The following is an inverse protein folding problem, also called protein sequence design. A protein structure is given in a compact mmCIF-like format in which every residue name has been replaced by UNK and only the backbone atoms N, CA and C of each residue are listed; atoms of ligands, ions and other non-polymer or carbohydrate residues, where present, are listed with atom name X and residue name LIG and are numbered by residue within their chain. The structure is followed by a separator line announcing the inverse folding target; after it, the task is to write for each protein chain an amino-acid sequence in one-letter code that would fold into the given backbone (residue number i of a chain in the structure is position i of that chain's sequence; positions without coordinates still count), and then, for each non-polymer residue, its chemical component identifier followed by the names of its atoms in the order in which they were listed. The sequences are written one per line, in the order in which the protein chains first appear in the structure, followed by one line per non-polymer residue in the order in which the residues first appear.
data_IF_972476430444
#
_entry.id   IF_972476430444
#
_cell.length_a   1.000
_cell.length_b   1.000
_cell.length_c   1.000
_cell.angle_alpha   90.00
_cell.angle_beta   90.00
_cell.angle_gamma   90.00
#
_symmetry.space_group_name_H-M   'P 1'
#
loop_
_entity.id
_entity.type
_entity.pdbx_description
1 polymer ?
#
# COMPACT_ATOMS: atom_id res chain seq x y z
N UNK A 1 -42.25 -85.68 -43.24
CA UNK A 1 -42.30 -86.43 -42.56
C UNK A 1 -42.66 -85.62 -41.54
N UNK A 2 -43.54 -84.65 -40.83
CA UNK A 2 -44.49 -84.09 -40.02
C UNK A 2 -43.43 -82.34 -39.40
N UNK A 3 -44.01 -81.67 -39.70
CA UNK A 3 -44.24 -79.67 -39.29
C UNK A 3 -44.42 -80.61 -37.82
N UNK A 4 -44.19 -80.58 -36.87
CA UNK A 4 -44.75 -80.08 -35.33
C UNK A 4 -44.29 -78.30 -34.55
N UNK A 5 -45.21 -77.81 -34.42
CA UNK A 5 -45.09 -76.30 -33.70
C UNK A 5 -44.77 -76.41 -32.42
N UNK A 6 -43.55 -76.08 -31.81
CA UNK A 6 -43.74 -75.55 -30.80
C UNK A 6 -43.67 -73.81 -30.36
N UNK A 7 -44.39 -73.32 -29.81
CA UNK A 7 -44.44 -72.39 -29.43
C UNK A 7 -44.04 -72.25 -27.93
N UNK A 8 -43.15 -71.40 -27.99
CA UNK A 8 -42.38 -71.11 -26.34
C UNK A 8 -43.00 -69.79 -26.04
N UNK A 9 -43.51 -69.08 -25.33
CA UNK A 9 -44.11 -68.15 -24.66
C UNK A 9 -43.02 -67.70 -23.61
N UNK A 10 -42.51 -66.36 -24.14
CA UNK A 10 -41.09 -66.29 -22.99
C UNK A 10 -41.67 -64.88 -22.67
N UNK A 11 -42.08 -64.83 -21.00
CA UNK A 11 -42.37 -63.91 -20.41
C UNK A 11 -41.73 -62.52 -20.86
N UNK A 12 -42.77 -61.71 -20.73
CA UNK A 12 -42.16 -60.12 -20.91
C UNK A 12 -41.99 -59.35 -19.01
N UNK A 13 -40.91 -59.83 -18.86
CA UNK A 13 -40.56 -59.39 -17.31
C UNK A 13 -40.45 -58.11 -17.74
N UNK A 14 -41.95 -56.73 -17.57
CA UNK A 14 -41.48 -55.36 -17.51
C UNK A 14 -40.67 -54.99 -16.44
N UNK A 15 -39.06 -54.96 -16.46
CA UNK A 15 -37.89 -53.88 -15.67
C UNK A 15 -38.70 -53.06 -15.94
N UNK A 16 -38.97 -52.18 -14.56
CA UNK A 16 -39.51 -50.69 -14.57
C UNK A 16 -38.03 -50.55 -13.95
N UNK A 17 -37.45 -49.54 -15.33
CA UNK A 17 -36.25 -48.81 -15.12
C UNK A 17 -36.57 -47.69 -14.38
N UNK A 18 -36.90 -47.71 -12.80
CA UNK A 18 -36.28 -46.60 -12.31
C UNK A 18 -35.58 -45.25 -13.10
N UNK A 19 -34.92 -44.82 -13.97
CA UNK A 19 -33.97 -43.50 -14.46
C UNK A 19 -34.12 -43.03 -13.11
N UNK A 20 -33.00 -43.15 -12.00
CA UNK A 20 -32.45 -42.28 -11.39
C UNK A 20 -32.31 -41.16 -12.26
N UNK A 21 -32.71 -40.36 -12.47
CA UNK A 21 -32.10 -39.32 -13.58
C UNK A 21 -31.14 -38.59 -12.24
N UNK A 22 -29.61 -38.46 -12.66
CA UNK A 22 -28.69 -38.35 -11.81
C UNK A 22 -28.56 -36.72 -12.39
N UNK A 23 -29.74 -36.09 -11.50
CA UNK A 23 -29.29 -34.68 -11.47
C UNK A 23 -27.68 -35.10 -11.24
N UNK A 24 -27.24 -34.11 -12.45
CA UNK A 24 -25.65 -34.10 -12.43
C UNK A 24 -25.63 -32.63 -11.34
N UNK A 25 -25.64 -31.86 -10.52
CA UNK A 25 -25.02 -31.49 -9.04
C UNK A 25 -23.54 -30.14 -10.00
N UNK A 26 -24.65 -29.53 -11.20
CA UNK A 26 -23.38 -28.68 -11.42
C UNK A 26 -22.39 -28.16 -10.51
N UNK A 27 -21.45 -28.76 -10.64
CA UNK A 27 -20.57 -28.07 -9.19
C UNK A 27 -19.85 -26.88 -9.51
N UNK A 28 -20.34 -26.39 -8.91
CA UNK A 28 -20.30 -24.67 -8.41
C UNK A 28 -18.51 -24.42 -8.78
N UNK A 29 -17.81 -24.02 -10.37
CA UNK A 29 -16.71 -23.77 -9.83
C UNK A 29 -16.25 -22.83 -9.35
N UNK A 30 -15.18 -22.54 -8.16
CA UNK A 30 -14.85 -21.54 -7.80
C UNK A 30 -14.14 -20.47 -9.06
N UNK A 31 -13.81 -19.63 -8.80
CA UNK A 31 -13.14 -18.37 -9.71
C UNK A 31 -12.04 -19.14 -9.75
N UNK A 32 -10.90 -18.68 -10.70
CA UNK A 32 -9.84 -19.22 -11.35
C UNK A 32 -8.66 -18.56 -10.50
N UNK A 33 -7.73 -19.10 -10.05
CA UNK A 33 -6.47 -18.76 -9.21
C UNK A 33 -5.49 -19.12 -10.45
N UNK A 34 -4.56 -18.09 -10.66
CA UNK A 34 -3.99 -17.90 -11.38
C UNK A 34 -2.62 -17.47 -11.03
N UNK A 35 -1.59 -17.87 -10.74
CA UNK A 35 -0.21 -17.61 -10.47
C UNK A 35 0.13 -16.87 -11.64
N UNK A 36 0.56 -15.38 -11.12
CA UNK A 36 1.19 -14.84 -11.87
C UNK A 36 2.73 -15.12 -12.37
N UNK A 37 3.12 -14.77 -14.09
CA UNK A 37 4.87 -14.44 -14.14
C UNK A 37 5.02 -12.88 -13.84
N UNK A 38 6.48 -13.08 -13.53
CA UNK A 38 7.22 -12.29 -13.30
C UNK A 38 8.32 -12.13 -14.31
N UNK A 39 9.07 -10.78 -14.29
CA UNK A 39 10.27 -10.84 -15.35
C UNK A 39 10.79 -11.19 -14.16
N UNK A 40 12.17 -12.47 -14.62
CA UNK A 40 13.98 -12.28 -13.81
C UNK A 40 14.68 -11.30 -13.61
N UNK A 41 14.37 -10.32 -14.16
CA UNK A 41 15.32 -8.80 -13.79
C UNK A 41 14.33 -7.94 -13.70
N UNK A 42 14.95 -6.67 -12.64
CA UNK A 42 13.89 -5.80 -12.07
C UNK A 42 14.39 -4.73 -12.06
N UNK A 43 14.27 -3.46 -12.30
CA UNK A 43 14.74 -2.08 -12.22
C UNK A 43 13.80 -1.36 -10.41
N UNK A 44 14.93 -1.17 -9.48
CA UNK A 44 14.48 -0.78 -8.69
C UNK A 44 15.20 0.25 -8.24
N UNK A 45 15.14 2.07 -8.30
CA UNK A 45 15.46 2.87 -7.68
C UNK A 45 16.80 3.51 -8.39
N UNK A 46 16.85 2.77 -9.98
CA UNK A 46 18.33 2.59 -10.93
C UNK A 46 18.79 1.35 -10.87
N UNK A 47 19.18 1.03 -9.76
CA UNK A 47 19.22 -0.66 -9.87
C UNK A 47 18.77 -1.55 -10.42
N UNK A 48 19.81 -2.55 -10.97
CA UNK A 48 19.17 -3.85 -11.56
C UNK A 48 18.97 -5.08 -10.26
N UNK A 49 17.58 -5.62 -10.09
CA UNK A 49 17.73 -6.65 -9.46
C UNK A 49 17.56 -7.79 -10.04
N UNK A 50 18.53 -9.29 -9.68
CA UNK A 50 18.47 -9.95 -10.67
C UNK A 50 17.50 -11.13 -9.42
N UNK A 51 16.83 -11.80 -10.29
CA UNK A 51 15.68 -12.54 -9.66
C UNK A 51 15.86 -14.13 -9.91
N UNK A 52 16.71 -14.70 -10.89
CA UNK A 52 17.16 -15.60 -11.44
C UNK A 52 17.87 -16.66 -10.01
N UNK A 53 18.31 -16.40 -9.35
CA UNK A 53 18.99 -17.23 -8.55
C UNK A 53 17.78 -17.79 -7.18
N UNK A 54 17.93 -18.76 -7.16
CA UNK A 54 16.63 -19.40 -6.43
C UNK A 54 16.08 -18.94 -5.30
N UNK A 55 16.62 -18.38 -4.20
CA UNK A 55 15.69 -18.14 -3.22
C UNK A 55 15.39 -16.65 -3.64
N UNK A 56 16.09 -16.10 -4.37
CA UNK A 56 15.56 -14.44 -4.91
C UNK A 56 14.56 -14.61 -5.74
N UNK A 57 13.97 -15.69 -6.55
CA UNK A 57 12.58 -16.16 -7.28
C UNK A 57 11.66 -16.52 -6.31
N UNK A 58 12.10 -17.47 -5.29
CA UNK A 58 10.83 -18.13 -4.59
C UNK A 58 10.63 -16.85 -3.19
N UNK A 59 11.22 -16.01 -3.20
CA UNK A 59 10.86 -15.01 -2.20
C UNK A 59 10.31 -13.28 -2.46
N UNK A 60 10.82 -13.28 -4.07
CA UNK A 60 9.69 -12.39 -5.01
C UNK A 60 8.65 -12.72 -4.96
N UNK A 61 8.30 -14.25 -5.71
CA UNK A 61 6.82 -15.09 -6.26
C UNK A 61 5.74 -15.15 -4.82
N UNK A 62 6.60 -15.21 -3.84
CA UNK A 62 6.02 -15.34 -2.37
C UNK A 62 5.10 -14.19 -1.86
N UNK A 63 6.23 -12.77 -2.54
CA UNK A 63 5.20 -11.58 -1.99
C UNK A 63 4.40 -11.11 -3.18
N UNK A 64 4.97 -11.22 -4.61
CA UNK A 64 3.86 -11.24 -5.83
C UNK A 64 2.68 -11.72 -5.70
N UNK A 65 2.80 -12.94 -5.07
CA UNK A 65 1.77 -13.99 -4.90
C UNK A 65 0.52 -13.75 -3.91
N UNK A 66 1.10 -13.39 -2.85
CA UNK A 66 0.23 -12.91 -1.54
C UNK A 66 -0.27 -11.22 -2.04
N UNK A 67 0.18 -10.52 -2.63
CA UNK A 67 -0.35 -9.01 -2.86
C UNK A 67 -1.39 -9.36 -4.03
N UNK A 68 -1.34 -10.31 -5.31
CA UNK A 68 -2.30 -10.38 -6.29
C UNK A 68 -3.31 -10.80 -5.20
N UNK A 69 -3.31 -11.82 -4.20
CA UNK A 69 -4.55 -12.41 -3.68
C UNK A 69 -5.23 -11.38 -2.54
N UNK A 70 -4.27 -10.65 -1.99
CA UNK A 70 -4.58 -9.80 -1.19
C UNK A 70 -5.69 -8.49 -1.94
N UNK A 71 -6.75 -8.76 -2.55
CA UNK A 71 -7.29 -7.79 -3.26
C UNK A 71 -7.89 -6.53 -2.57
N UNK A 72 -8.11 -6.60 -1.47
CA UNK A 72 -8.94 -5.21 -0.56
C UNK A 72 -7.98 -4.48 -0.67
N UNK A 73 -6.63 -5.16 0.07
CA UNK A 73 -6.02 -4.33 0.72
C UNK A 73 -4.94 -3.35 -0.76
N UNK A 74 -4.55 -4.41 -1.66
CA UNK A 74 -4.08 -3.99 -2.81
C UNK A 74 -4.32 -3.28 -3.62
N UNK A 75 -6.40 -3.09 -3.95
CA UNK A 75 -7.21 -1.96 -4.27
C UNK A 75 -7.00 -0.73 -4.07
N UNK A 76 -7.60 -0.94 -2.17
CA UNK A 76 -7.33 0.19 -1.46
C UNK A 76 -6.07 1.06 -1.79
N UNK A 77 -4.84 0.48 -1.69
CA UNK A 77 -3.24 1.10 -2.12
C UNK A 77 -3.60 1.69 -3.34
N UNK A 78 -3.85 1.19 -4.50
CA UNK A 78 -3.63 1.78 -5.87
C UNK A 78 -4.95 3.43 -5.67
N UNK A 79 -5.95 3.29 -4.88
CA UNK A 79 -6.70 3.82 -4.96
C UNK A 79 -6.51 5.51 -4.50
N UNK A 80 -5.67 5.34 -3.34
CA UNK A 80 -5.14 6.00 -2.46
C UNK A 80 -4.08 6.87 -2.63
N UNK A 81 -2.93 6.04 -3.50
CA UNK A 81 -1.87 6.22 -4.38
C UNK A 81 -2.00 7.54 -5.14
N UNK A 82 -3.50 6.92 -5.41
CA UNK A 82 -4.07 8.61 -6.25
C UNK A 82 -4.20 10.07 -5.83
N UNK A 83 -4.49 9.83 -4.60
CA UNK A 83 -4.89 11.00 -3.69
C UNK A 83 -3.30 11.44 -3.38
N UNK A 84 -2.22 10.62 -2.80
CA UNK A 84 -0.69 10.59 -1.44
C UNK A 84 -0.07 10.82 -2.65
N UNK A 85 0.36 10.05 -4.27
CA UNK A 85 1.13 10.33 -4.83
C UNK A 85 1.79 11.77 -5.55
N UNK A 86 0.64 12.91 -5.78
CA UNK A 86 0.89 13.89 -6.49
C UNK A 86 1.60 14.67 -5.31
N UNK A 87 1.27 14.92 -3.84
CA UNK A 87 1.80 15.36 -2.77
C UNK A 87 3.65 14.89 -2.35
N UNK A 88 3.42 13.48 -2.70
CA UNK A 88 4.92 12.49 -1.90
C UNK A 88 6.18 13.07 -3.60
N UNK A 89 5.32 12.53 -4.78
CA UNK A 89 6.38 12.61 -5.64
C UNK A 89 7.00 13.83 -6.18
N UNK A 90 6.95 14.95 -5.62
CA UNK A 90 7.71 16.05 -5.91
C UNK A 90 8.90 16.44 -5.11
N UNK A 91 7.78 15.74 -3.73
CA UNK A 91 9.09 15.92 -2.66
C UNK A 91 10.14 15.11 -2.83
N UNK A 92 10.00 13.92 -2.91
CA UNK A 92 11.06 12.35 -3.15
C UNK A 92 11.68 13.29 -4.60
N UNK A 93 11.59 13.93 -5.41
CA UNK A 93 12.12 14.53 -6.63
C UNK A 93 13.54 15.89 -6.12
N UNK A 94 12.27 16.50 -5.23
CA UNK A 94 12.92 17.85 -4.51
C UNK A 94 14.12 17.19 -3.76
N UNK A 95 14.20 16.26 -3.11
CA UNK A 95 15.08 16.04 -1.79
C UNK A 95 16.05 14.85 -2.51
N UNK A 96 16.09 14.59 -3.90
CA UNK A 96 16.66 13.54 -4.27
C UNK A 96 17.01 11.91 -4.20
N UNK A 97 15.79 11.93 -4.08
CA UNK A 97 15.30 10.45 -3.39
C UNK A 97 14.48 9.90 -4.79
N UNK A 98 14.53 8.70 -5.22
CA UNK A 98 13.79 7.92 -6.17
C UNK A 98 12.46 7.46 -5.57
N UNK A 99 11.39 7.55 -6.86
CA UNK A 99 10.22 7.84 -7.06
C UNK A 99 9.73 6.15 -6.63
N UNK A 100 10.63 5.38 -6.68
CA UNK A 100 10.47 3.59 -5.82
C UNK A 100 9.71 3.58 -4.79
N UNK A 101 10.38 4.73 -4.05
CA UNK A 101 10.66 4.76 -2.65
C UNK A 101 9.18 4.51 -1.93
N UNK A 102 7.89 5.84 -3.66
CA UNK A 102 6.50 5.59 -3.07
C UNK A 102 6.01 3.97 -2.34
N UNK A 103 6.77 3.15 -3.04
CA UNK A 103 6.20 1.51 -2.66
C UNK A 103 6.40 1.49 -1.03
N UNK A 104 7.66 1.89 -0.86
CA UNK A 104 8.12 1.87 0.84
C UNK A 104 6.91 2.42 1.44
N UNK A 105 6.40 3.37 1.15
CA UNK A 105 4.84 4.15 1.78
C UNK A 105 4.01 3.43 1.26
N UNK A 106 3.80 2.53 0.49
CA UNK A 106 2.68 1.72 0.32
C UNK A 106 2.50 0.79 1.10
N UNK A 107 3.63 -0.22 1.60
CA UNK A 107 3.50 -1.00 2.24
C UNK A 107 3.57 -1.03 3.36
N UNK A 108 4.09 0.26 4.23
CA UNK A 108 4.16 0.23 5.27
C UNK A 108 2.75 0.75 6.03
N UNK A 109 1.70 1.54 5.15
CA UNK A 109 0.91 2.40 5.77
C UNK A 109 -0.59 1.73 4.81
N UNK A 110 -0.26 1.05 3.67
CA UNK A 110 -1.39 1.67 2.55
C UNK A 110 -1.92 2.80 2.33
N UNK A 111 -0.62 3.78 2.45
CA UNK A 111 -0.71 5.10 2.29
C UNK A 111 -1.83 5.94 3.30
N UNK A 112 -2.11 5.22 4.76
CA UNK A 112 -2.76 5.15 5.56
C UNK A 112 -2.17 6.99 6.50
N UNK A 113 -2.25 8.09 6.42
CA UNK A 113 -1.99 8.81 7.35
C UNK A 113 -2.18 9.09 8.70
N UNK A 114 -2.78 7.89 9.20
CA UNK A 114 -3.59 7.97 10.41
C UNK A 114 -3.18 6.44 11.19
N UNK A 115 -2.00 5.81 10.16
CA UNK A 115 -1.83 4.47 10.53
C UNK A 115 -0.97 4.51 12.14
N UNK A 116 -1.01 3.68 12.82
CA UNK A 116 -0.24 3.70 13.95
C UNK A 116 0.08 1.54 14.19
N UNK A 117 1.65 1.14 14.02
CA UNK A 117 1.71 -0.01 14.61
C UNK A 117 1.63 -0.19 16.05
N UNK A 118 1.49 -1.40 16.31
CA UNK A 118 1.71 -1.66 17.90
C UNK A 118 2.94 -1.04 18.38
N UNK A 119 3.56 -1.11 17.96
CA UNK A 119 5.12 -0.45 17.83
C UNK A 119 5.37 1.21 17.80
N UNK A 120 4.12 1.65 18.10
CA UNK A 120 3.82 2.99 17.75
C UNK A 120 4.65 3.96 16.73
N UNK A 121 5.25 3.06 16.08
CA UNK A 121 5.04 3.13 14.36
C UNK A 121 3.88 4.38 14.16
N UNK A 122 3.50 5.29 13.37
CA UNK A 122 3.16 6.49 12.88
C UNK A 122 3.10 7.17 11.20
N UNK A 123 1.97 7.30 11.32
CA UNK A 123 1.60 7.76 9.41
C UNK A 123 2.02 6.85 8.31
N UNK A 124 2.10 7.91 7.21
CA UNK A 124 1.78 6.91 5.66
C UNK A 124 4.03 6.24 5.88
N UNK A 125 4.65 6.76 6.63
CA UNK A 125 5.68 6.56 6.65
C UNK A 125 5.96 5.33 7.77
N UNK A 126 5.27 5.24 8.31
CA UNK A 126 5.49 4.31 9.62
C UNK A 126 6.39 4.81 10.54
N UNK A 127 6.94 6.04 10.96
CA UNK A 127 7.92 6.93 11.53
C UNK A 127 7.56 6.73 12.93
N UNK A 128 8.94 6.37 13.75
CA UNK A 128 8.77 5.28 15.06
C UNK A 128 9.29 7.13 15.88
N UNK A 129 8.18 6.73 17.28
CA UNK A 129 8.59 8.51 17.71
C UNK A 129 9.77 9.54 18.00
N UNK A 130 10.98 8.58 18.34
CA UNK A 130 12.37 8.70 18.47
C UNK A 130 12.94 9.11 17.45
N UNK A 131 12.66 8.68 16.27
CA UNK A 131 13.32 8.80 14.56
C UNK A 131 12.92 10.27 14.43
N UNK A 132 11.51 10.31 14.66
CA UNK A 132 10.18 11.38 13.94
C UNK A 132 11.11 12.82 14.73
N UNK A 133 11.32 12.71 15.78
CA UNK A 133 11.97 14.07 16.50
C UNK A 133 13.82 14.11 15.84
N UNK A 134 13.95 12.90 15.55
CA UNK A 134 15.66 12.85 15.25
C UNK A 134 15.62 13.61 13.62
N UNK A 135 14.91 13.50 12.66
CA UNK A 135 14.39 14.22 11.42
C UNK A 135 13.31 15.24 11.47
N UNK A 136 13.73 16.31 12.90
CA UNK A 136 12.92 17.40 13.07
C UNK A 136 11.14 16.95 13.08
N UNK A 137 10.72 16.06 13.53
CA UNK A 137 9.07 16.30 13.43
C UNK A 137 8.76 16.77 14.68
N UNK A 138 7.67 17.44 14.86
CA UNK A 138 6.90 17.77 16.18
C UNK A 138 6.38 16.51 16.63
N UNK A 139 6.75 15.56 17.94
CA UNK A 139 5.63 14.51 18.45
C UNK A 139 5.54 14.74 20.07
N UNK A 140 4.28 14.85 20.31
CA UNK A 140 3.81 14.52 21.66
C UNK A 140 2.21 14.92 21.63
N UNK A 141 1.60 14.63 22.73
CA UNK A 141 -0.04 14.44 22.74
C UNK A 141 -0.64 15.29 22.37
N UNK A 142 -0.48 16.36 21.95
CA UNK A 142 -1.46 17.62 21.35
C UNK A 142 -1.34 17.39 19.72
N UNK A 143 0.28 17.37 19.11
CA UNK A 143 0.50 17.37 17.83
C UNK A 143 1.59 15.95 17.43
N UNK A 144 1.39 15.75 16.31
CA UNK A 144 2.22 14.30 16.22
C UNK A 144 2.27 14.52 13.89
N UNK A 145 3.73 15.21 14.19
CA UNK A 145 3.99 15.53 13.00
C UNK A 145 4.19 14.38 12.15
N UNK A 146 4.42 12.91 12.72
CA UNK A 146 4.37 11.60 11.62
C UNK A 146 3.18 11.28 10.66
N UNK A 147 2.18 12.25 11.17
CA UNK A 147 0.69 11.71 10.42
C UNK A 147 0.55 12.93 9.39
N UNK A 148 1.61 13.64 9.46
CA UNK A 148 1.58 15.23 8.30
C UNK A 148 2.39 14.63 7.32
N UNK A 149 1.65 14.40 5.98
CA UNK A 149 1.85 14.13 4.84
C UNK A 149 3.63 14.72 4.25
N UNK A 150 3.15 15.76 4.06
CA UNK A 150 4.16 16.66 3.87
C UNK A 150 5.47 16.84 4.36
N UNK A 151 5.68 17.13 5.63
CA UNK A 151 6.53 16.94 6.85
C UNK A 151 7.31 15.49 6.79
N UNK A 152 6.38 14.07 7.27
CA UNK A 152 7.02 13.22 7.53
C UNK A 152 7.78 12.61 6.16
N UNK A 153 6.88 12.58 4.49
CA UNK A 153 7.95 12.52 3.35
C UNK A 153 9.06 13.22 3.66
N UNK A 154 9.31 14.45 4.13
CA UNK A 154 11.08 15.00 4.17
C UNK A 154 11.25 14.56 4.99
N UNK A 155 10.85 14.01 6.58
CA UNK A 155 11.44 13.34 7.49
C UNK A 155 12.09 11.86 6.85
N UNK A 156 11.26 11.07 6.03
CA UNK A 156 11.84 9.89 5.42
C UNK A 156 12.70 9.69 5.00
N UNK A 157 12.44 11.04 3.85
CA UNK A 157 13.90 11.39 2.93
C UNK A 157 15.21 11.71 3.07
N UNK A 158 14.99 12.38 4.25
CA UNK A 158 16.30 12.65 5.36
C UNK A 158 17.05 11.15 5.95
N UNK A 159 16.45 10.20 6.70
CA UNK A 159 16.79 8.94 6.92
C UNK A 159 17.00 8.24 5.30
N UNK A 160 16.64 8.44 4.18
CA UNK A 160 16.88 7.24 2.87
C UNK A 160 18.42 8.24 2.48
N UNK A 161 18.50 9.01 2.81
CA UNK A 161 19.75 10.17 2.31
C UNK A 161 20.94 9.81 3.02
N UNK A 162 20.60 9.58 4.49
CA UNK A 162 21.50 9.09 5.35
C UNK A 162 22.09 7.61 4.91
N UNK A 163 20.78 7.01 5.20
CA UNK A 163 21.12 5.87 4.67
C UNK A 163 21.75 4.99 3.53
N UNK A 164 21.61 5.82 2.76
CA UNK A 164 22.39 5.57 0.92
C UNK A 164 23.50 6.14 0.96
N UNK A 165 24.03 7.88 1.58
CA UNK A 165 25.52 7.53 2.08
C UNK A 165 26.23 6.68 2.72
N UNK A 166 25.73 5.97 3.48
CA UNK A 166 26.26 4.80 4.23
C UNK A 166 26.73 3.43 3.51
N UNK A 167 25.37 3.22 2.83
CA UNK A 167 25.74 1.95 1.72
C UNK A 167 25.89 2.32 0.25
N UNK A 168 25.41 3.12 0.12
CA UNK A 168 25.97 3.41 -1.55
C UNK A 168 24.70 2.60 -2.47
N UNK A 169 24.02 1.52 -2.05
CA UNK A 169 22.75 0.97 -2.47
C UNK A 169 21.18 0.92 -1.96
N UNK A 170 20.50 1.16 -2.74
CA UNK A 170 19.05 1.55 -2.59
C UNK A 170 18.30 0.02 -1.92
N UNK A 171 18.44 -0.88 -2.00
CA UNK A 171 18.21 -2.15 -2.15
C UNK A 171 18.41 -2.19 -0.63
N UNK A 172 19.64 -1.95 -0.63
CA UNK A 172 20.46 -2.12 1.03
C UNK A 172 19.64 -0.99 2.26
N UNK A 173 19.90 0.30 1.53
CA UNK A 173 18.61 1.39 1.68
C UNK A 173 17.16 0.85 2.13
N UNK A 174 16.72 0.00 1.51
CA UNK A 174 15.28 0.40 1.63
C UNK A 174 15.31 -1.14 2.87
N UNK A 175 15.87 -2.26 2.78
CA UNK A 175 16.08 -3.42 4.14
C UNK A 175 16.18 -2.56 5.44
N UNK A 176 17.13 -1.41 5.23
CA UNK A 176 17.68 -0.93 6.71
C UNK A 176 16.72 0.23 7.58
N UNK A 177 15.49 0.53 5.95
CA UNK A 177 14.51 1.11 6.97
C UNK A 177 13.81 0.32 7.61
N UNK A 178 13.24 -1.08 7.13
CA UNK A 178 12.84 -1.69 8.21
C UNK A 178 13.40 -2.22 9.38
N UNK A 179 14.91 -2.48 9.54
CA UNK A 179 15.77 -3.34 10.49
C UNK A 179 16.29 -2.45 11.03
N UNK A 180 16.26 -1.08 10.65
CA UNK A 180 17.12 -0.10 11.51
C UNK A 180 18.68 0.11 10.47
N UNK A 181 19.20 1.04 10.42
CA UNK A 181 20.79 1.54 10.12
C UNK A 181 21.76 0.48 10.40
N UNK A 182 21.75 0.54 12.27
CA UNK A 182 22.73 0.03 13.16
C UNK A 182 22.49 -1.74 12.81
N UNK A 183 21.23 -2.14 12.79
CA UNK A 183 21.36 -3.65 12.39
C UNK A 183 21.88 -4.26 11.22
N UNK A 184 21.01 -3.24 9.97
CA UNK A 184 21.61 -4.14 8.79
C UNK A 184 23.45 -4.02 8.79
N UNK A 185 24.03 -2.80 9.65
CA UNK A 185 25.20 -3.04 9.26
C UNK A 185 26.03 -3.73 10.18
N UNK A 186 25.75 -4.41 11.11
CA UNK A 186 26.24 -5.27 12.03
C UNK A 186 26.14 -6.70 11.52
N UNK A 187 25.14 -6.51 10.69
CA UNK A 187 24.88 -8.13 9.97
C UNK A 187 25.50 -8.28 8.54
N UNK A 188 25.65 -7.17 8.03
CA UNK A 188 26.69 -6.88 7.14
C UNK A 188 28.28 -7.74 7.37
N UNK A 189 28.37 -6.83 8.58
CA UNK A 189 29.93 -7.14 9.00
C UNK A 189 30.24 -8.72 9.36
N UNK A 190 28.89 -9.17 10.21
CA UNK A 190 29.15 -10.43 10.82
C UNK A 190 28.69 -11.80 9.82
N UNK A 191 28.11 -11.54 8.72
CA UNK A 191 27.71 -12.14 7.95
C UNK A 191 28.93 -12.15 6.62
N UNK A 192 29.89 -11.46 6.70
CA UNK A 192 30.54 -11.03 5.91
C UNK A 192 29.98 -11.11 4.18
N UNK A 193 28.93 -9.95 4.23
CA UNK A 193 28.07 -9.94 3.41
C UNK A 193 28.39 -8.00 2.57
N UNK A 194 28.02 -8.31 1.30
CA UNK A 194 28.45 -7.01 0.74
C UNK A 194 26.47 -6.38 0.40
N UNK A 195 25.78 -7.11 0.50
CA UNK A 195 24.38 -6.66 -0.08
C UNK A 195 23.50 -7.44 1.43
N UNK A 196 22.22 -6.51 1.37
CA UNK A 196 20.94 -6.63 1.71
C UNK A 196 20.81 -7.81 1.76
N UNK A 197 20.53 -8.73 0.70
CA UNK A 197 19.84 -9.73 -0.35
C UNK A 197 20.51 -11.18 0.18
N UNK A 198 21.64 -10.97 0.97
CA UNK A 198 22.78 -12.23 1.19
C UNK A 198 22.77 -12.20 2.46
N UNK A 199 21.98 -11.43 3.80
CA UNK A 199 21.82 -11.50 5.22
C UNK A 199 20.75 -12.38 5.39
N UNK A 200 21.16 -13.03 6.13
CA UNK A 200 20.13 -13.95 7.06
C UNK A 200 19.71 -12.98 7.89
N UNK A 201 18.65 -12.75 8.10
CA UNK A 201 17.54 -11.65 8.98
C UNK A 201 16.26 -12.44 9.39
N UNK A 202 15.82 -11.82 10.43
CA UNK A 202 14.21 -12.30 10.66
C UNK A 202 13.10 -12.13 8.74
N UNK A 203 12.34 -13.25 9.34
CA UNK A 203 11.17 -13.36 8.34
C UNK A 203 10.74 -12.17 7.76
N UNK A 204 10.41 -10.95 8.95
CA UNK A 204 10.26 -9.61 8.28
C UNK A 204 10.67 -8.97 7.47
N UNK A 205 12.20 -9.02 7.97
CA UNK A 205 13.12 -8.02 7.37
C UNK A 205 13.57 -8.12 6.03
N UNK A 206 13.55 -9.76 5.82
CA UNK A 206 14.32 -10.44 4.44
C UNK A 206 13.02 -10.38 3.49
N UNK A 207 11.74 -10.33 4.27
CA UNK A 207 10.33 -10.21 3.05
C UNK A 207 10.45 -8.68 2.26
N UNK A 208 10.84 -7.75 3.12
CA UNK A 208 10.67 -6.40 3.41
C UNK A 208 10.88 -5.59 2.12
N UNK A 209 12.38 -6.06 1.32
CA UNK A 209 12.73 -5.70 -0.07
C UNK A 209 11.61 -6.04 -0.98
N UNK A 210 11.20 -7.48 -1.30
CA UNK A 210 10.70 -8.10 -1.73
C UNK A 210 9.03 -7.57 -1.90
N UNK A 211 8.72 -7.17 -0.97
CA UNK A 211 7.22 -6.54 -0.85
C UNK A 211 7.11 -5.58 -1.52
N UNK A 212 8.38 -4.35 -1.40
CA UNK A 212 8.60 -3.44 -2.38
C UNK A 212 8.53 -3.40 -3.51
N UNK A 213 9.32 -4.76 -4.41
CA UNK A 213 9.20 -5.04 -5.72
C UNK A 213 8.26 -5.54 -6.04
N UNK A 214 7.62 -5.99 -5.15
CA UNK A 214 6.41 -6.91 -6.05
C UNK A 214 5.18 -5.84 -5.84
N UNK A 215 4.83 -4.65 -4.83
CA UNK A 215 4.36 -3.68 -5.23
C UNK A 215 4.41 -3.01 -6.43
N UNK A 216 5.62 -3.01 -6.20
CA UNK A 216 6.01 -1.97 -7.94
C UNK A 216 5.31 -2.64 -9.15
N UNK A 217 5.69 -3.72 -9.26
CA UNK A 217 4.90 -4.62 -10.08
C UNK A 217 4.22 -4.49 -10.51
N UNK A 218 2.64 -5.20 -9.33
CA UNK A 218 1.47 -4.60 -9.59
C UNK A 218 1.15 -3.28 -10.34
N UNK A 219 2.16 -2.06 -9.59
CA UNK A 219 1.41 -0.74 -9.69
C UNK A 219 1.92 -0.49 -11.28
N UNK A 220 2.80 -1.07 -11.44
CA UNK A 220 3.06 -0.68 -12.78
C UNK A 220 2.50 -1.69 -14.13
N UNK A 221 1.66 -2.42 -13.87
CA UNK A 221 0.57 -3.06 -14.78
C UNK A 221 -0.23 -3.56 -13.91
N UNK A 222 -1.44 -2.83 -13.21
CA UNK A 222 -2.03 -3.35 -12.31
C UNK A 222 -3.45 -4.64 -13.25
N UNK A 223 -3.59 -4.28 -14.21
CA UNK A 223 -4.35 -5.08 -15.13
C UNK A 223 -3.95 -6.19 -15.43
N UNK A 224 -2.36 -6.51 -15.72
CA UNK A 224 -1.98 -7.92 -16.00
C UNK A 224 -2.13 -8.67 -14.74
N UNK A 225 -2.54 -7.80 -13.09
CA UNK A 225 -2.53 -9.16 -11.87
C UNK A 225 -4.19 -8.61 -11.53
N UNK A 226 -4.87 -8.55 -12.77
CA UNK A 226 -6.38 -8.74 -12.60
C UNK A 226 -6.82 -7.44 -11.78
N UNK A 227 -6.13 -6.25 -11.57
CA UNK A 227 -6.95 -4.73 -11.03
C UNK A 227 -7.01 -4.09 -11.88
N UNK A 228 -8.61 -4.49 -12.51
CA UNK A 228 -9.58 -3.82 -13.29
C UNK A 228 -10.35 -1.93 -12.88
N UNK A 229 -9.91 -1.47 -12.65
CA UNK A 229 -10.03 -0.09 -11.79
C UNK A 229 -10.29 0.75 -12.61
N UNK A 230 -11.42 1.90 -12.33
CA UNK A 230 -11.61 3.03 -13.28
C UNK A 230 -11.33 3.96 -12.91
N UNK A 231 -11.47 5.06 -13.63
CA UNK A 231 -11.13 6.86 -13.19
C UNK A 231 -11.85 6.85 -11.95
N UNK A 232 -12.96 6.36 -12.10
CA UNK A 232 -13.63 7.03 -10.81
C UNK A 232 -14.26 6.02 -9.49
N UNK A 233 -13.12 5.02 -9.56
CA UNK A 233 -12.87 4.38 -8.24
C UNK A 233 -11.63 4.93 -7.41
N UNK A 234 -10.76 5.59 -8.24
CA UNK A 234 -9.62 6.23 -7.45
C UNK A 234 -9.75 7.70 -6.78
N UNK A 235 -9.19 7.11 -5.54
CA UNK A 235 -9.52 8.32 -4.46
C UNK A 235 -8.59 9.87 -5.16
N UNK A 236 -9.73 10.84 -5.34
CA UNK A 236 -8.90 11.96 -5.57
C UNK A 236 -8.01 12.98 -4.77
N UNK A 237 -6.93 13.97 -4.57
CA UNK A 237 -6.64 14.69 -4.18
C UNK A 237 -7.81 15.66 -3.35
N UNK A 238 -7.64 15.74 -2.25
CA UNK A 238 -8.58 17.07 -1.88
C UNK A 238 -7.86 18.42 -1.74
N UNK A 239 -8.42 19.50 -2.51
CA UNK A 239 -8.04 20.49 -2.53
C UNK A 239 -8.52 21.16 -0.81
N UNK A 240 -7.70 22.38 -0.68
CA UNK A 240 -7.89 23.10 0.51
C UNK A 240 -7.22 23.90 0.26
N UNK A 241 -7.80 24.81 1.43
CA UNK A 241 -6.57 26.14 1.86
C UNK A 241 -6.38 26.08 2.92
N UNK A 242 -5.18 26.84 3.53
CA UNK A 242 -4.48 27.05 4.47
C UNK A 242 -4.49 28.11 5.67
N UNK A 243 -4.70 27.72 6.64
CA UNK A 243 -5.04 28.64 7.80
C UNK A 243 -3.73 28.72 8.81
N UNK A 244 -2.77 30.26 8.45
CA UNK A 244 -2.13 30.49 9.56
C UNK A 244 -2.45 30.64 11.12
N UNK A 245 -1.93 29.68 11.92
CA UNK A 245 -2.23 29.80 13.26
C UNK A 245 -0.81 30.16 14.13
N UNK A 246 -0.94 31.11 14.67
CA UNK A 246 0.40 31.03 16.08
C UNK A 246 -0.12 31.48 17.22
N UNK A 247 -1.36 31.05 17.20
CA UNK A 247 -1.95 31.22 18.85
C UNK A 247 -2.84 29.93 19.42
N UNK A 248 -3.06 30.10 20.66
CA UNK A 248 -3.69 28.46 21.42
C UNK A 248 -5.13 28.71 20.67
N UNK A 249 -5.47 27.49 20.05
CA UNK A 249 -6.70 26.94 20.05
C UNK A 249 -7.13 26.11 21.08
N UNK A 250 -8.41 26.60 21.94
CA UNK A 250 -8.73 26.29 23.16
C UNK A 250 -9.81 25.06 22.97
N UNK A 251 -10.18 25.16 21.80
CA UNK A 251 -11.20 24.05 20.92
C UNK A 251 -11.11 23.86 19.76
N UNK A 252 -10.67 22.95 19.20
CA UNK A 252 -10.59 22.81 17.51
C UNK A 252 -12.33 22.20 16.78
N UNK A 253 -12.94 22.21 17.71
CA UNK A 253 -14.48 21.66 16.78
C UNK A 253 -15.40 23.05 17.20
N UNK A 254 -14.89 24.04 17.65
CA UNK A 254 -15.72 25.49 17.56
C UNK A 254 -14.29 25.95 16.29
N UNK A 255 -13.44 25.83 16.38
CA UNK A 255 -12.55 26.13 15.06
C UNK A 255 -13.16 25.56 14.14
N UNK A 256 -13.05 24.51 13.71
CA UNK A 256 -13.67 23.49 12.61
C UNK A 256 -15.32 24.47 12.17
N UNK A 257 -16.45 24.28 13.13
CA UNK A 257 -17.42 25.20 12.88
C UNK A 257 -17.34 26.36 11.90
N UNK A 258 -16.40 27.44 12.88
CA UNK A 258 -15.62 28.58 12.56
C UNK A 258 -15.31 28.71 11.05
N UNK A 259 -14.99 27.28 10.57
CA UNK A 259 -14.04 27.54 9.14
C UNK A 259 -15.56 26.67 8.16
N UNK A 260 -16.54 26.77 8.75
CA UNK A 260 -17.87 25.77 8.21
C UNK A 260 -17.66 24.60 7.76
N UNK A 261 -16.72 23.72 8.57
CA UNK A 261 -16.60 22.07 8.43
C UNK A 261 -16.93 21.70 9.63
N UNK A 262 -16.73 20.28 9.45
CA UNK A 262 -17.31 19.14 10.56
C UNK A 262 -15.53 19.17 11.21
N UNK A 263 -15.82 19.03 12.96
CA UNK A 263 -14.42 18.16 13.47
C UNK A 263 -13.81 16.88 12.64
N UNK A 264 -14.52 16.08 12.57
CA UNK A 264 -14.10 14.83 11.70
C UNK A 264 -13.30 15.42 10.30
N UNK A 265 -13.96 16.58 9.59
CA UNK A 265 -13.25 16.78 7.81
C UNK A 265 -11.77 17.31 8.58
N UNK A 266 -12.14 18.47 9.80
CA UNK A 266 -10.82 18.99 10.10
C UNK A 266 -9.93 17.97 10.71
N UNK A 267 -10.01 16.91 11.16
CA UNK A 267 -9.06 15.65 11.74
C UNK A 267 -8.67 14.97 10.65
N UNK A 268 -9.40 14.88 9.54
CA UNK A 268 -9.08 13.70 8.17
C UNK A 268 -8.50 14.74 7.50
N UNK A 269 -8.34 16.46 7.21
CA UNK A 269 -7.56 17.14 6.16
C UNK A 269 -5.65 17.42 7.63
N UNK A 270 -6.15 17.16 8.95
CA UNK A 270 -5.14 17.53 9.49
C UNK A 270 -4.80 16.31 10.79
N UNK A 271 -4.62 15.22 10.25
CA UNK A 271 -4.46 13.91 11.56
C UNK A 271 -3.41 13.95 11.95
N UNK A 272 -2.11 15.11 11.98
CA UNK A 272 -1.50 15.52 12.75
C UNK A 272 -2.37 16.29 13.83
N UNK A 273 -3.11 16.73 14.19
CA UNK A 273 -3.84 17.65 14.85
C UNK A 273 -4.23 16.30 15.70
N UNK A 274 -3.85 16.08 17.12
CA UNK A 274 -4.05 14.80 18.38
C UNK A 274 -4.89 14.75 19.07
N UNK A 275 -4.96 16.02 19.56
CA UNK A 275 -5.93 16.47 21.08
C UNK A 275 -7.56 17.28 20.09
N UNK A 276 -8.09 17.74 21.35
CA UNK A 276 -9.06 18.44 20.73
C UNK A 276 -8.93 19.97 20.97
N UNK A 277 -7.84 20.43 21.26
CA UNK A 277 -7.13 21.69 21.26
C UNK A 277 -5.60 21.87 20.82
N UNK A 278 -5.47 22.81 20.72
CA UNK A 278 -3.78 23.13 20.24
C UNK A 278 -3.26 24.24 20.81
N UNK A 279 -2.45 23.80 21.83
CA UNK A 279 -1.76 24.69 22.77
C UNK A 279 -0.60 25.47 22.22
N UNK A 280 -0.22 26.48 22.16
CA UNK A 280 1.14 27.46 21.96
C UNK A 280 2.24 27.19 22.51
N UNK A 281 2.23 25.66 23.16
CA UNK A 281 3.42 25.19 23.91
C UNK A 281 4.70 26.06 23.44
N UNK A 282 4.84 25.67 21.66
CA UNK A 282 6.40 25.54 20.92
C UNK A 282 6.49 26.92 20.53
N UNK A 283 5.22 27.87 20.35
CA UNK A 283 5.46 29.62 20.07
C UNK A 283 6.08 29.12 18.27
N UNK A 284 4.96 28.22 17.71
CA UNK A 284 5.33 27.69 16.58
C UNK A 284 4.08 28.40 15.53
N UNK A 285 4.73 28.83 14.28
CA UNK A 285 3.48 29.20 13.36
C UNK A 285 2.74 27.68 12.47
N UNK A 286 1.69 27.28 13.12
CA UNK A 286 1.47 26.01 11.85
C UNK A 286 -0.26 26.49 10.82
N UNK A 287 0.05 25.95 10.22
CA UNK A 287 -0.65 25.94 8.50
C UNK A 287 -1.68 25.15 8.71
N UNK A 288 -3.02 25.31 9.10
CA UNK A 288 -4.24 24.36 9.05
C UNK A 288 -5.00 23.89 8.02
N UNK A 289 -4.90 22.94 7.38
CA UNK A 289 -5.56 22.54 6.10
C UNK A 289 -6.80 22.87 6.25
N UNK A 290 -7.73 23.50 5.53
CA UNK A 290 -9.51 23.91 5.23
C UNK A 290 -9.87 22.98 4.40
N UNK A 291 -10.37 21.77 4.17
CA UNK A 291 -10.69 21.21 2.58
C UNK A 291 -12.06 22.44 1.85
N UNK A 292 -11.80 22.48 0.67
CA UNK A 292 -12.78 23.30 0.02
C UNK A 292 -13.92 22.13 0.17
N UNK A 293 -14.99 22.64 -0.01
CA UNK A 293 -16.69 22.01 -0.02
C UNK A 293 -16.93 21.44 -1.02
N UNK A 294 -16.66 21.56 -2.29
CA UNK A 294 -16.84 20.61 -3.63
C UNK A 294 -16.00 19.71 -3.01
N UNK A 295 -14.96 19.45 -2.89
CA UNK A 295 -14.58 18.18 -2.35
C UNK A 295 -14.67 17.18 -1.75
N UNK A 296 -15.76 17.80 -0.59
CA UNK A 296 -15.92 16.56 0.56
C UNK A 296 -16.79 16.02 -0.21
N UNK A 297 -17.63 16.14 -1.54
CA UNK A 297 -18.74 15.31 -1.81
C UNK A 297 -18.54 14.67 -3.58
N UNK A 298 -18.74 13.23 -3.23
CA UNK A 298 -18.35 12.44 -4.41
C UNK A 298 -18.53 13.20 -5.69
N UNK A 299 -19.94 13.35 -5.86
CA UNK A 299 -20.63 13.50 -7.38
C UNK A 299 -20.32 15.00 -7.54
N UNK A 300 -19.69 15.94 -7.08
CA UNK A 300 -18.97 16.98 -7.26
C UNK A 300 -17.73 17.11 -8.00
N UNK A 301 -16.42 16.01 -8.07
CA UNK A 301 -15.22 15.88 -8.17
C UNK A 301 -14.90 15.69 -9.50
N UNK A 302 -13.78 16.51 -10.31
CA UNK A 302 -13.45 15.64 -11.30
C UNK A 302 -12.71 14.51 -10.79
N UNK A 303 -12.81 13.83 -11.73
CA UNK A 303 -11.76 12.36 -11.71
C UNK A 303 -11.06 12.02 -12.71
N UNK A 304 -9.26 12.16 -11.75
CA UNK A 304 -8.17 12.27 -12.95
C UNK A 304 -7.57 10.78 -12.06
N UNK A 305 -6.83 10.13 -13.09
CA UNK A 305 -5.59 9.49 -12.37
C UNK A 305 -4.30 9.74 -12.74
N UNK A 306 -3.98 9.88 -11.88
CA UNK A 306 -1.84 10.35 -11.64
C UNK A 306 -1.22 9.62 -12.30
N UNK A 307 -1.87 7.97 -12.78
CA UNK A 307 -1.30 7.30 -13.50
C UNK A 307 -1.98 6.51 -14.27
N UNK A 308 -1.79 6.94 -15.92
CA UNK A 308 -2.54 6.38 -16.57
C UNK A 308 -3.31 4.70 -16.46
N UNK A 309 -2.10 3.90 -16.30
CA UNK A 309 -1.62 2.25 -16.23
C UNK A 309 -3.06 1.79 -15.12
N UNK A 310 -3.51 2.69 -14.11
CA UNK A 310 -3.79 2.08 -13.22
C UNK A 310 -4.96 1.52 -13.43
N UNK A 311 -5.65 2.30 -14.85
CA UNK A 311 -7.17 2.32 -14.99
C UNK A 311 -7.62 1.55 -16.27
N UNK A 312 -8.60 1.25 -16.31
CA UNK A 312 -8.85 0.72 -17.52
C UNK A 312 -9.89 1.13 -18.77
N UNK A 313 -10.14 2.52 -18.14
CA UNK A 313 -11.24 3.47 -18.72
C UNK A 313 -10.31 4.73 -19.40
N UNK A 314 -9.21 4.54 -20.09
CA UNK A 314 -8.06 4.68 -21.02
C UNK A 314 -8.92 6.04 -21.86
N UNK A 315 -9.47 7.14 -21.13
CA UNK A 315 -10.05 8.40 -21.26
C UNK A 315 -8.72 9.63 -21.07
#
# INVERSE_FOLDING_TARGET
MKLRHCFIVALSVLSSSWAFSETATAQKEFSDVVIPEFPLQMKFAGETVDLDRLDMYERFDRELTTLCYMHSSTSLAIKRANRYFPIMAPILKEEGIPSDFLYLAVIESTLNPRAVSPAKAMGIWQIMPRTGREYGLEVNDDIDERCHVEKSTRAACRYLKEAYAKYGSWTTVAASYNAGMGRISSELEKQLADHSFDLWLNEETSRYVFRILAMKEIFSSPSKYGYKLKTRQLYQPVRYTEVRVDTTINNLALFAQSQGISYAQLKEANPWLRARTMPDKSRKVYYIKIPQKEDLFYTKRKFTAYRKEWVIDKK
#
